data_IF_006660939699
#
_entry.id   IF_006660939699
#
_cell.length_a   1.000
_cell.length_b   1.000
_cell.length_c   1.000
_cell.angle_alpha   90.00
_cell.angle_beta   90.00
_cell.angle_gamma   90.00
#
_symmetry.space_group_name_H-M   'P 1'
#
loop_
_entity.id
_entity.type
_entity.pdbx_description
1 polymer ?
#
# COMPACT_ATOMS: atom_id res chain seq x y z
N UNK A 1 2.79 10.43 -22.39
CA UNK A 1 2.60 8.76 -21.37
C UNK A 1 0.92 8.83 -21.58
N UNK A 2 0.61 7.39 -21.38
CA UNK A 2 -1.10 7.57 -21.60
C UNK A 2 -1.44 7.50 -19.71
N UNK A 3 -2.21 8.29 -19.61
CA UNK A 3 -3.07 8.55 -18.42
C UNK A 3 -4.22 7.61 -18.03
N UNK A 4 -3.00 7.21 -16.95
CA UNK A 4 -3.72 5.90 -16.57
C UNK A 4 -4.98 6.29 -15.52
N UNK A 5 -5.01 7.86 -14.80
CA UNK A 5 -5.82 8.20 -14.11
C UNK A 5 -7.85 7.89 -14.70
N UNK A 6 -7.75 7.95 -15.96
CA UNK A 6 -9.17 7.85 -16.86
C UNK A 6 -9.27 6.57 -17.08
N UNK A 7 -8.06 5.87 -17.33
CA UNK A 7 -8.70 4.32 -17.37
C UNK A 7 -7.85 3.40 -16.91
N UNK A 8 -8.40 2.39 -16.47
CA UNK A 8 -7.53 1.35 -16.06
C UNK A 8 -6.24 1.36 -16.71
N UNK A 9 -4.94 0.50 -16.43
CA UNK A 9 -4.06 -0.34 -17.27
C UNK A 9 -4.50 -2.09 -17.60
N UNK A 10 -4.35 -2.02 -18.92
CA UNK A 10 -4.09 -3.50 -19.28
C UNK A 10 -3.18 -4.25 -19.13
N UNK A 11 -3.01 -5.66 -18.92
CA UNK A 11 -1.38 -6.48 -19.37
C UNK A 11 -0.77 -5.71 -20.39
N UNK A 12 -1.36 -5.42 -21.56
CA UNK A 12 -0.70 -4.77 -22.65
C UNK A 12 -0.36 -3.78 -22.67
N UNK A 13 -0.27 -2.71 -21.54
CA UNK A 13 -0.29 -1.67 -21.35
C UNK A 13 1.15 -2.05 -20.45
N UNK A 14 1.45 -2.44 -19.13
CA UNK A 14 2.20 -2.91 -18.61
C UNK A 14 3.75 -3.94 -19.51
N UNK A 15 2.90 -4.77 -20.64
CA UNK A 15 4.15 -5.56 -21.39
C UNK A 15 4.59 -4.90 -22.29
N UNK A 16 3.96 -3.55 -22.63
CA UNK A 16 4.80 -2.89 -23.16
C UNK A 16 5.54 -1.85 -22.62
N UNK A 17 5.20 -1.60 -21.64
CA UNK A 17 6.80 -0.78 -21.05
C UNK A 17 7.24 -1.32 -20.17
N UNK A 18 7.59 -3.12 -19.78
CA UNK A 18 8.30 -4.08 -19.82
C UNK A 18 9.61 -4.15 -21.15
N UNK A 19 9.11 -3.35 -22.26
CA UNK A 19 9.73 -3.76 -23.52
C UNK A 19 10.55 -2.59 -23.63
N UNK A 20 10.29 -1.23 -23.43
CA UNK A 20 10.75 -0.23 -23.31
C UNK A 20 11.94 0.20 -22.36
N UNK A 21 11.58 -0.28 -21.14
CA UNK A 21 12.58 -0.24 -20.17
C UNK A 21 12.13 -1.11 -18.91
N UNK A 22 13.36 -0.96 -17.84
CA UNK A 22 13.29 -1.60 -16.97
C UNK A 22 11.93 -0.95 -16.25
N UNK A 23 11.24 -1.36 -15.31
CA UNK A 23 10.44 -0.91 -13.99
C UNK A 23 11.07 -1.25 -12.74
N UNK A 24 10.56 -0.31 -11.68
CA UNK A 24 11.18 -0.63 -10.60
C UNK A 24 9.60 -1.01 -9.37
N UNK A 25 10.05 -1.71 -9.08
CA UNK A 25 8.87 -2.15 -7.67
C UNK A 25 9.31 -1.24 -6.16
N UNK A 26 8.13 -1.15 -5.41
CA UNK A 26 8.26 -0.62 -3.95
C UNK A 26 9.14 -1.44 -3.12
N UNK A 27 9.68 -1.05 -2.12
CA UNK A 27 10.30 -1.57 -0.74
C UNK A 27 9.33 -2.08 -0.21
N UNK A 28 9.48 -2.72 1.20
CA UNK A 28 8.63 -3.29 2.15
C UNK A 28 7.76 -1.82 2.69
N UNK A 29 6.63 -2.53 2.73
CA UNK A 29 5.18 -2.05 3.20
C UNK A 29 5.87 -2.31 4.99
N UNK A 30 5.84 -3.57 5.09
CA UNK A 30 6.16 -3.11 6.88
C UNK A 30 6.70 -3.26 7.74
N UNK A 31 8.07 -2.51 7.07
CA UNK A 31 9.27 -2.04 7.73
C UNK A 31 8.97 -0.12 7.62
N UNK A 32 8.49 -0.10 6.51
CA UNK A 32 7.45 1.38 6.60
C UNK A 32 6.54 1.76 7.69
N UNK A 33 5.86 1.00 7.72
CA UNK A 33 4.71 0.62 8.65
C UNK A 33 5.42 0.95 10.63
N UNK A 34 6.34 -0.06 10.34
CA UNK A 34 7.09 -0.16 11.84
C UNK A 34 7.64 0.96 11.72
N UNK A 35 8.65 2.50 11.25
CA UNK A 35 8.75 3.51 11.55
C UNK A 35 7.49 4.70 11.76
N UNK A 36 6.37 4.21 11.59
CA UNK A 36 5.09 5.36 11.81
C UNK A 36 4.91 4.97 13.13
N UNK A 37 5.49 3.94 14.00
CA UNK A 37 5.35 4.32 15.86
C UNK A 37 3.80 3.82 16.25
N UNK A 38 3.11 3.34 15.03
CA UNK A 38 1.69 2.98 15.46
C UNK A 38 1.49 1.99 16.65
N UNK A 39 0.40 2.31 17.29
CA UNK A 39 0.01 1.51 18.46
C UNK A 39 -1.70 1.50 18.45
N UNK A 40 -2.08 -0.22 19.31
CA UNK A 40 -2.87 -0.80 19.10
C UNK A 40 -4.67 0.05 18.63
N UNK A 41 -4.55 1.06 18.99
CA UNK A 41 -5.23 2.06 18.90
C UNK A 41 -5.57 2.58 17.16
N UNK A 42 -4.50 2.45 16.85
CA UNK A 42 -4.46 2.57 14.95
C UNK A 42 -4.79 1.99 14.20
N UNK A 43 -4.63 -0.08 14.81
CA UNK A 43 -5.05 -1.10 14.21
C UNK A 43 -6.79 -1.02 14.26
N UNK A 44 -7.07 -1.02 15.83
CA UNK A 44 -8.32 -0.89 16.18
C UNK A 44 -9.64 -0.01 15.54
N UNK A 45 -8.92 1.15 15.58
CA UNK A 45 -10.45 2.35 14.77
C UNK A 45 -11.48 2.64 15.06
N UNK A 46 -12.08 3.36 14.63
CA UNK A 46 -12.96 3.04 14.27
C UNK A 46 -14.48 1.61 13.92
N UNK A 47 -13.68 1.47 13.22
CA UNK A 47 -13.99 -0.34 12.64
C UNK A 47 -14.34 -1.47 13.69
N UNK A 48 -13.11 -1.90 14.26
CA UNK A 48 -12.98 -3.05 15.09
C UNK A 48 -13.22 -2.54 16.58
N UNK A 49 -13.35 -1.43 17.35
CA UNK A 49 -13.56 -1.08 18.89
C UNK A 49 -13.88 -2.32 19.48
N UNK A 50 -15.01 -2.84 19.04
CA UNK A 50 -15.31 -4.53 20.14
C UNK A 50 -14.78 -5.52 19.67
N UNK A 51 -13.46 -5.48 19.03
CA UNK A 51 -12.89 -7.18 18.44
C UNK A 51 -12.32 -7.47 19.87
N UNK A 52 -12.44 -8.78 20.12
CA UNK A 52 -12.20 -9.63 21.42
C UNK A 52 -10.75 -9.77 21.42
N UNK A 53 -9.79 -9.19 20.66
CA UNK A 53 -8.54 -9.73 20.50
C UNK A 53 -7.85 -8.74 19.87
N UNK A 54 -6.34 -8.51 20.27
CA UNK A 54 -5.55 -7.54 19.51
C UNK A 54 -5.33 -7.59 18.16
N UNK A 55 -4.85 -6.56 17.97
CA UNK A 55 -4.98 -6.04 16.20
C UNK A 55 -3.66 -5.67 15.64
N UNK A 56 -2.98 -4.83 16.48
CA UNK A 56 -1.58 -4.66 15.98
C UNK A 56 -1.06 -5.53 15.49
N UNK A 57 -0.23 -5.38 14.63
CA UNK A 57 0.34 -6.11 13.29
C UNK A 57 -0.01 -6.38 12.10
N UNK A 58 -1.42 -6.71 12.53
CA UNK A 58 -2.29 -7.21 11.33
C UNK A 58 -2.32 -5.52 10.07
N UNK A 59 -1.32 -5.66 9.16
CA UNK A 59 -1.11 -4.69 8.66
C UNK A 59 -1.99 -3.92 7.40
N UNK A 60 -2.25 -5.24 7.47
CA UNK A 60 -3.61 -5.16 5.95
C UNK A 60 -5.14 -4.21 6.28
N UNK A 61 -5.03 -4.02 8.03
CA UNK A 61 -6.10 -3.37 8.46
C UNK A 61 -5.71 -1.96 8.43
N UNK A 62 -4.77 -1.61 8.62
CA UNK A 62 -4.53 0.16 8.29
C UNK A 62 -4.97 0.73 7.45
N UNK A 63 -5.50 0.15 6.26
CA UNK A 63 -6.37 0.16 4.48
C UNK A 63 -7.94 0.72 5.22
N UNK A 64 -8.10 0.35 6.01
CA UNK A 64 -9.46 0.78 7.01
C UNK A 64 -9.33 1.70 7.96
N UNK A 65 -8.32 1.58 8.85
CA UNK A 65 -8.26 2.65 10.30
C UNK A 65 -7.49 3.98 9.62
N UNK A 66 -6.42 3.24 9.15
CA UNK A 66 -5.88 4.65 9.22
C UNK A 66 -4.96 4.55 7.25
N UNK A 67 -5.71 5.07 6.39
CA UNK A 67 -5.95 5.10 5.26
C UNK A 67 -5.14 6.33 4.83
N UNK A 68 -4.75 7.28 6.05
CA UNK A 68 -3.69 8.28 5.61
C UNK A 68 -2.54 8.15 5.41
N UNK A 69 -2.08 6.85 6.69
CA UNK A 69 -0.56 6.13 6.45
C UNK A 69 0.01 5.27 5.12
N UNK A 70 -1.12 4.17 4.90
CA UNK A 70 -0.87 3.73 4.02
C UNK A 70 -1.02 4.15 2.60
N UNK A 71 -1.41 5.42 1.90
CA UNK A 71 -1.31 6.91 1.17
C UNK A 71 0.16 7.29 1.83
N UNK A 72 0.21 7.90 2.34
CA UNK A 72 0.98 8.49 2.66
C UNK A 72 2.63 7.67 2.26
N UNK A 73 2.49 6.27 2.69
CA UNK A 73 4.03 5.08 2.77
C UNK A 73 3.79 4.99 1.04
N UNK A 74 2.68 5.06 -0.16
CA UNK A 74 2.55 4.46 -1.88
C UNK A 74 3.28 6.00 -2.02
N UNK A 75 3.08 6.90 -1.40
CA UNK A 75 3.33 8.18 -1.88
C UNK A 75 4.82 8.55 -1.97
N UNK A 76 5.30 8.12 -0.73
CA UNK A 76 6.92 8.40 -0.55
C UNK A 76 7.99 7.25 -1.35
N UNK A 77 7.06 5.86 -1.92
CA UNK A 77 7.75 5.29 -2.97
C UNK A 77 7.43 5.75 -4.49
N UNK A 78 6.68 6.11 -5.05
CA UNK A 78 6.28 7.14 -5.79
C UNK A 78 7.28 8.70 -6.03
N UNK A 79 7.39 8.74 -5.24
CA UNK A 79 8.39 10.13 -4.80
C UNK A 79 9.83 9.68 -5.20
N UNK A 80 9.99 8.19 -4.32
CA UNK A 80 11.32 7.70 -4.78
C UNK A 80 11.63 6.98 -6.22
N UNK A 81 10.65 7.10 -6.73
CA UNK A 81 10.52 6.60 -8.35
C UNK A 81 10.47 5.12 -8.64
N UNK A 82 9.34 5.33 -7.32
CA UNK A 82 8.62 3.46 -8.21
C UNK A 82 8.05 3.66 -9.20
N UNK A 83 7.51 2.40 -10.12
CA UNK A 83 7.15 2.64 -11.14
C UNK A 83 5.51 1.76 -10.65
N UNK A 84 5.92 0.90 -9.91
CA UNK A 84 5.05 -0.03 -9.49
C UNK A 84 4.99 -0.08 -7.91
N UNK A 85 3.75 -0.13 -7.58
CA UNK A 85 3.43 -0.29 -5.60
C UNK A 85 2.73 -1.94 -5.36
N UNK A 86 2.77 -2.06 -4.71
CA UNK A 86 2.34 -3.33 -4.04
C UNK A 86 0.75 -2.69 -3.16
N UNK A 87 -0.15 -3.76 -3.37
CA UNK A 87 -1.40 -3.00 -2.19
C UNK A 87 -1.04 -4.00 -0.89
N UNK A 88 -1.10 -3.15 0.13
CA UNK A 88 -1.20 -3.34 1.03
C UNK A 88 -2.26 -4.62 1.83
N UNK A 89 -2.12 -5.63 0.94
CA UNK A 89 -3.19 -6.87 1.21
C UNK A 89 -2.36 -8.04 1.31
N UNK A 90 -0.88 -8.12 1.51
CA UNK A 90 -0.57 -9.48 2.22
C UNK A 90 -1.18 -10.76 2.77
N UNK A 91 -2.04 -10.47 3.82
CA UNK A 91 -2.58 -11.31 4.80
C UNK A 91 -4.01 -11.13 4.70
N UNK A 92 -4.56 -10.33 3.49
CA UNK A 92 -6.02 -10.39 3.13
C UNK A 92 -6.74 -11.46 2.04
N UNK A 93 -6.91 -12.66 2.74
CA UNK A 93 -6.96 -13.89 1.94
C UNK A 93 -8.41 -14.39 1.73
#
# INVERSE_FOLDING_TARGET
MKDFSKSPPTSKDLEKLLTERILIMDGAMGTMIQQEKLEEEDFIGDHFRNHSCELKGNNDLLCLTRPDVIRKIHQSYFDAGSDIVETNTFSAT
#
